data_IF_576334164743
#
_entry.id   IF_576334164743
#
_cell.length_a   1.000
_cell.length_b   1.000
_cell.length_c   1.000
_cell.angle_alpha   90.00
_cell.angle_beta   90.00
_cell.angle_gamma   90.00
#
_symmetry.space_group_name_H-M   'P 1'
#
loop_
_entity.id
_entity.type
_entity.pdbx_description
1 polymer ?
#
# COMPACT_ATOMS: atom_id res chain seq x y z
N UNK A 1 30.96 -16.88 -6.58
CA UNK A 1 29.49 -16.32 -7.27
C UNK A 1 28.35 -16.99 -6.51
N UNK A 2 27.86 -16.44 -5.38
CA UNK A 2 27.00 -16.73 -4.73
C UNK A 2 25.55 -16.37 -5.57
N UNK A 3 24.89 -17.76 -5.79
CA UNK A 3 23.77 -17.21 -6.23
C UNK A 3 22.86 -17.05 -5.06
N UNK A 4 22.53 -15.89 -4.72
CA UNK A 4 21.50 -14.96 -4.02
C UNK A 4 19.86 -15.41 -4.45
N UNK A 5 19.64 -16.78 -4.26
CA UNK A 5 18.15 -17.33 -4.52
C UNK A 5 17.32 -16.00 -3.73
N UNK A 6 16.54 -15.42 -4.59
CA UNK A 6 15.15 -14.64 -4.28
C UNK A 6 14.55 -15.00 -3.96
N UNK A 7 14.16 -14.94 -2.76
CA UNK A 7 12.59 -15.65 -1.73
C UNK A 7 11.75 -15.32 -3.08
N UNK A 8 11.40 -16.48 -3.31
CA UNK A 8 9.80 -16.32 -4.93
C UNK A 8 8.42 -17.24 -3.17
N UNK A 9 7.52 -16.01 -4.10
CA UNK A 9 6.34 -16.99 -3.13
C UNK A 9 6.36 -18.36 -3.89
N UNK A 10 6.22 -19.20 -2.76
CA UNK A 10 5.77 -20.38 -2.71
C UNK A 10 4.22 -20.73 -3.73
N UNK A 11 2.99 -19.57 -3.83
CA UNK A 11 2.08 -20.04 -4.76
C UNK A 11 1.34 -18.56 -5.12
N UNK A 12 1.02 -18.59 -6.43
CA UNK A 12 0.30 -17.25 -6.42
C UNK A 12 -0.90 -16.66 -5.87
N UNK A 13 -1.73 -17.51 -4.71
CA UNK A 13 -2.36 -17.24 -3.45
C UNK A 13 -1.89 -16.85 -2.47
N UNK A 14 -0.41 -16.70 -2.34
CA UNK A 14 0.34 -16.07 -1.18
C UNK A 14 0.69 -14.57 -1.88
N UNK A 15 0.89 -14.56 -2.96
CA UNK A 15 1.54 -13.24 -3.54
C UNK A 15 0.30 -12.35 -3.45
N UNK A 16 -1.11 -12.89 -4.14
CA UNK A 16 -2.37 -12.08 -3.92
C UNK A 16 -2.32 -11.71 -2.27
N UNK A 17 -2.35 -12.37 -1.42
CA UNK A 17 -2.82 -12.37 -0.05
C UNK A 17 -1.91 -10.90 0.13
N UNK A 18 -0.95 -11.73 0.32
CA UNK A 18 0.63 -10.37 0.71
C UNK A 18 -0.14 -8.78 0.44
N UNK A 19 -0.03 -9.07 -1.25
CA UNK A 19 -0.73 -7.64 -1.96
C UNK A 19 -1.69 -6.96 -1.33
N UNK A 20 -3.00 -7.90 -1.21
CA UNK A 20 -4.15 -7.62 -0.87
C UNK A 20 -4.08 -7.12 1.20
N UNK A 21 -3.44 -7.69 1.62
CA UNK A 21 -3.24 -7.68 3.13
C UNK A 21 -2.00 -6.00 3.18
N UNK A 22 -1.50 -5.43 2.06
CA UNK A 22 -0.83 -4.62 2.11
C UNK A 22 -1.72 -3.12 1.10
N UNK A 23 -2.49 -3.81 0.60
CA UNK A 23 -3.60 -2.71 0.07
C UNK A 23 -4.31 -2.33 1.05
N UNK A 24 -5.25 -3.06 1.89
CA UNK A 24 -6.52 -2.66 2.67
C UNK A 24 -5.76 -2.41 4.27
N UNK A 25 -5.70 -0.92 4.71
CA UNK A 25 -5.59 -0.49 5.70
C UNK A 25 -6.55 0.54 6.57
N UNK A 26 -5.72 0.79 7.83
CA UNK A 26 -6.82 1.85 8.69
C UNK A 26 -7.97 2.83 7.64
N UNK A 27 -7.88 3.49 6.99
CA UNK A 27 -7.96 4.20 6.15
C UNK A 27 -9.28 3.84 5.22
N UNK A 28 -9.99 2.80 4.84
CA UNK A 28 -10.23 2.18 4.44
C UNK A 28 -11.38 2.10 5.57
N UNK A 29 -11.47 1.94 6.84
CA UNK A 29 -12.04 1.54 7.95
C UNK A 29 -12.72 2.74 8.51
N UNK A 30 -12.27 4.18 8.62
CA UNK A 30 -12.90 4.92 9.12
C UNK A 30 -12.86 6.01 7.95
N UNK A 31 -12.08 6.04 7.18
CA UNK A 31 -11.86 7.47 6.12
C UNK A 31 -12.63 7.44 5.33
N UNK A 32 -12.84 5.93 4.53
CA UNK A 32 -13.79 6.11 2.90
C UNK A 32 -15.45 6.20 4.21
N UNK A 33 -15.65 5.45 4.55
CA UNK A 33 -17.12 5.61 5.25
C UNK A 33 -17.34 6.98 5.56
N UNK A 34 -16.54 7.76 6.25
CA UNK A 34 -16.58 9.57 7.13
C UNK A 34 -16.75 10.23 5.40
N UNK A 35 -15.75 9.94 4.65
CA UNK A 35 -15.97 10.64 2.72
C UNK A 35 -17.51 10.59 2.44
N UNK A 36 -17.69 9.15 2.24
CA UNK A 36 -18.62 8.58 1.32
C UNK A 36 -20.32 9.06 2.51
N UNK A 37 -20.24 9.31 3.59
CA UNK A 37 -21.06 9.94 4.43
C UNK A 37 -21.28 11.24 4.57
N UNK A 38 -20.29 12.17 4.07
CA UNK A 38 -20.33 13.60 3.89
C UNK A 38 -20.58 14.50 2.35
N UNK A 39 -19.75 13.38 1.01
CA UNK A 39 -19.89 13.86 0.09
C UNK A 39 -20.70 13.64 -0.92
N UNK A 40 -22.60 13.09 -0.06
CA UNK A 40 -23.12 13.01 -1.37
C UNK A 40 -23.49 11.48 -0.95
N UNK A 41 -23.17 10.42 -0.58
CA UNK A 41 -23.33 9.00 -0.20
C UNK A 41 -22.82 8.29 -1.53
N UNK A 42 -24.15 7.82 -2.05
CA UNK A 42 -24.02 7.02 -3.45
C UNK A 42 -23.46 7.79 -4.71
N UNK A 43 -23.23 9.14 -5.10
CA UNK A 43 -22.94 9.63 -6.01
C UNK A 43 -21.43 9.64 -5.46
N UNK A 44 -20.84 9.82 -4.50
CA UNK A 44 -19.51 9.65 -4.08
C UNK A 44 -18.82 8.43 -4.36
N UNK A 45 -20.01 7.11 -4.13
CA UNK A 45 -19.55 5.57 -4.52
C UNK A 45 -19.01 5.88 -6.20
N UNK A 46 -20.10 6.11 -6.90
CA UNK A 46 -20.01 5.34 -7.98
C UNK A 46 -18.75 6.51 -9.02
N UNK A 47 -18.89 7.98 -8.36
CA UNK A 47 -17.12 8.57 -9.06
C UNK A 47 -15.81 7.54 -8.67
N UNK A 48 -16.10 6.97 -7.16
CA UNK A 48 -15.21 6.42 -6.54
C UNK A 48 -14.38 5.12 -7.58
N UNK A 49 -15.80 4.56 -7.41
CA UNK A 49 -15.58 3.17 -8.35
C UNK A 49 -14.94 3.64 -9.74
N UNK A 50 -16.02 4.44 -10.38
CA UNK A 50 -14.37 4.92 -11.84
C UNK A 50 -13.65 5.19 -11.65
N UNK A 51 -13.19 5.99 -10.86
CA UNK A 51 -11.83 6.70 -10.51
C UNK A 51 -10.81 5.09 -10.25
N UNK A 52 -10.86 4.03 -9.22
CA UNK A 52 -10.65 3.27 -8.91
C UNK A 52 -9.91 2.11 -10.14
N UNK A 53 -11.47 1.90 -10.60
CA UNK A 53 -11.20 0.87 -11.86
C UNK A 53 -10.64 1.41 -12.88
N UNK A 54 -10.41 2.74 -13.15
CA UNK A 54 -9.71 3.25 -14.36
C UNK A 54 -8.06 3.88 -13.89
N UNK A 55 -7.72 4.48 -12.77
CA UNK A 55 -7.05 5.39 -12.50
C UNK A 55 -5.95 4.13 -11.54
N UNK A 56 -6.74 3.85 -10.23
CA UNK A 56 -6.08 2.37 -9.60
C UNK A 56 -5.67 1.15 -10.40
N UNK A 57 -6.30 1.19 -11.50
CA UNK A 57 -6.08 -0.76 -12.12
C UNK A 57 -4.98 0.22 -13.12
N UNK A 58 -4.59 1.16 -13.78
CA UNK A 58 -3.19 1.68 -15.13
C UNK A 58 -2.38 1.73 -13.76
N UNK A 59 -2.07 2.53 -12.71
CA UNK A 59 -1.03 2.76 -11.68
C UNK A 59 -0.71 1.17 -11.00
N UNK A 60 -1.75 0.60 -10.49
CA UNK A 60 -1.42 -0.43 -10.33
C UNK A 60 -0.52 -1.41 -10.79
N UNK A 61 -1.04 -1.84 -12.45
CA UNK A 61 -0.49 -2.25 -13.67
C UNK A 61 0.70 -1.66 -14.00
N UNK A 62 0.95 -0.49 -14.03
CA UNK A 62 2.35 -0.28 -14.23
C UNK A 62 3.28 -0.25 -13.45
N UNK A 63 2.96 -0.29 -12.04
CA UNK A 63 3.97 -0.76 -11.02
C UNK A 63 4.10 -1.84 -10.74
N UNK A 64 3.32 -3.00 -11.57
CA UNK A 64 3.60 -4.50 -11.25
C UNK A 64 4.75 -4.58 -12.38
N UNK A 65 4.11 -3.83 -13.92
CA UNK A 65 4.93 -4.04 -14.84
C UNK A 65 6.67 -3.60 -14.52
N UNK A 66 6.75 -2.50 -14.25
CA UNK A 66 8.02 -1.77 -13.73
C UNK A 66 8.63 -2.75 -12.19
N UNK A 67 8.22 -3.33 -11.93
CA UNK A 67 8.79 -4.13 -10.54
C UNK A 67 9.09 -5.62 -11.19
N UNK A 68 8.56 -5.86 -12.04
CA UNK A 68 8.59 -7.26 -12.85
C UNK A 68 9.80 -7.15 -14.25
N UNK A 69 10.13 -6.00 -14.59
CA UNK A 69 10.66 -5.92 -15.43
C UNK A 69 12.28 -5.02 -14.64
N UNK A 70 11.94 -4.61 -13.84
CA UNK A 70 13.35 -4.02 -13.25
C UNK A 70 13.86 -5.11 -12.39
N UNK A 71 12.80 -6.40 -11.63
CA UNK A 71 13.56 -6.99 -10.75
C UNK A 71 14.07 -6.43 -9.76
N UNK A 72 13.94 -5.01 -9.09
CA UNK A 72 14.94 -4.39 -8.47
C UNK A 72 14.05 -3.77 -7.41
N UNK A 73 14.29 -3.28 -5.64
CA UNK A 73 13.67 -2.59 -4.84
C UNK A 73 12.82 -1.14 -5.47
N UNK A 74 12.16 -0.70 -5.34
CA UNK A 74 11.53 0.88 -5.53
C UNK A 74 11.89 1.86 -5.22
N UNK A 75 13.63 1.60 -4.50
CA UNK A 75 14.59 2.72 -4.80
C UNK A 75 15.09 2.85 -6.23
N UNK A 76 15.57 1.20 -6.59
CA UNK A 76 16.95 1.53 -8.07
C UNK A 76 16.14 0.95 -8.87
N UNK A 77 14.52 0.94 -8.82
CA UNK A 77 14.01 0.45 -10.16
C UNK A 77 13.66 1.31 -10.85
N UNK A 78 13.33 3.18 -10.83
CA UNK A 78 13.39 4.53 -11.51
C UNK A 78 14.36 4.66 -11.99
N UNK A 79 15.65 4.60 -11.18
CA UNK A 79 17.06 4.51 -11.58
C UNK A 79 17.82 3.87 -12.96
N UNK A 80 16.88 2.42 -12.78
CA UNK A 80 17.50 1.82 -13.60
C UNK A 80 17.01 2.15 -15.44
N UNK A 81 15.23 2.55 -15.22
CA UNK A 81 14.90 3.18 -16.02
C UNK A 81 15.70 4.17 -16.83
N UNK A 82 15.98 5.41 -15.95
CA UNK A 82 16.53 6.68 -16.42
C UNK A 82 17.23 7.04 -15.26
N UNK A 83 18.42 7.95 -15.11
CA UNK A 83 18.97 8.57 -14.19
C UNK A 83 17.71 9.70 -13.83
N UNK A 84 17.57 10.27 -14.47
CA UNK A 84 16.65 11.36 -13.74
C UNK A 84 15.54 11.26 -12.96
N UNK A 85 14.89 9.64 -13.16
CA UNK A 85 14.48 9.48 -12.15
C UNK A 85 14.30 8.74 -11.04
N UNK A 86 15.53 8.71 -10.78
CA UNK A 86 16.39 8.35 -9.27
C UNK A 86 15.51 8.90 -8.18
N UNK A 87 15.40 9.94 -8.31
CA UNK A 87 14.67 10.93 -6.89
C UNK A 87 13.87 10.51 -6.96
N UNK A 88 13.05 9.97 -7.88
CA UNK A 88 11.37 9.43 -7.35
C UNK A 88 11.29 7.86 -6.60
N UNK A 89 12.61 7.22 -6.60
CA UNK A 89 12.71 6.07 -5.72
C UNK A 89 13.03 6.53 -4.50
N UNK A 90 14.27 7.69 -4.19
CA UNK A 90 14.14 8.37 -2.55
C UNK A 90 13.19 8.93 -2.39
N UNK A 91 12.32 9.04 -2.94
CA UNK A 91 10.58 10.14 -2.31
C UNK A 91 9.63 8.39 -2.25
N UNK A 92 9.61 7.78 -3.07
CA UNK A 92 8.78 6.23 -2.79
C UNK A 92 9.12 6.04 -1.56
N UNK A 93 10.67 6.33 -0.73
CA UNK A 93 11.27 5.27 -0.16
C UNK A 93 10.86 6.47 1.28
N UNK A 94 10.80 7.62 1.22
CA UNK A 94 10.55 8.59 2.34
C UNK A 94 9.45 8.44 2.67
N UNK A 95 8.76 8.87 1.67
CA UNK A 95 7.33 8.84 2.17
C UNK A 95 6.57 7.91 3.28
N UNK A 96 6.82 6.62 2.88
CA UNK A 96 6.02 5.22 3.89
C UNK A 96 6.99 5.29 5.75
N UNK A 97 8.19 5.78 4.89
CA UNK A 97 9.00 5.95 6.42
C UNK A 97 8.59 7.19 7.53
N UNK A 98 7.85 8.58 6.63
CA UNK A 98 7.33 9.66 7.31
C UNK A 98 6.02 9.04 7.95
N UNK A 99 5.42 8.46 7.32
CA UNK A 99 3.92 7.72 8.09
C UNK A 99 4.01 6.43 8.67
N UNK A 100 4.85 5.62 8.47
CA UNK A 100 5.25 4.75 9.50
C UNK A 100 5.11 5.17 10.96
N UNK A 101 5.75 6.38 11.40
CA UNK A 101 5.29 6.89 13.13
C UNK A 101 3.87 6.68 13.12
N UNK A 102 3.22 7.53 12.76
CA UNK A 102 1.76 7.83 12.71
C UNK A 102 0.86 6.94 12.65
N UNK A 103 1.54 5.98 12.28
CA UNK A 103 0.20 4.60 11.65
C UNK A 103 0.71 3.53 13.14
N UNK A 104 2.03 4.03 13.60
CA UNK A 104 2.63 2.90 14.69
C UNK A 104 2.09 3.24 16.08
N UNK A 105 1.60 4.98 16.24
CA UNK A 105 0.73 5.42 17.02
C UNK A 105 -0.49 4.83 17.64
N UNK A 106 -1.21 4.97 16.28
CA UNK A 106 -2.71 4.86 16.22
C UNK A 106 -2.24 3.22 16.59
N UNK A 107 -1.60 2.20 16.02
CA UNK A 107 -1.83 0.57 15.77
C UNK A 107 -1.39 0.30 17.18
N UNK A 108 -0.63 1.54 18.25
CA UNK A 108 -0.73 0.88 20.13
C UNK A 108 -1.94 1.35 21.06
N UNK A 109 -2.99 2.52 20.13
CA UNK A 109 -3.95 2.85 20.54
C UNK A 109 -4.74 1.41 20.41
N UNK A 110 -5.09 1.03 19.35
CA UNK A 110 -5.51 -0.18 19.32
C UNK A 110 -5.32 -1.25 20.38
N UNK A 111 -4.31 -1.63 19.88
CA UNK A 111 -4.02 -2.64 20.95
C UNK A 111 -3.77 -2.67 22.58
N UNK A 112 -3.89 -0.83 22.93
CA UNK A 112 -4.51 -0.85 24.04
C UNK A 112 -5.34 -1.03 24.19
N UNK A 113 -6.71 -0.38 23.43
CA UNK A 113 -7.87 -0.64 23.51
C UNK A 113 -8.36 -2.52 24.07
N UNK A 114 -8.10 -2.91 22.94
CA UNK A 114 -8.10 -4.40 22.66
C UNK A 114 -7.33 -5.05 24.29
N UNK A 115 -6.41 -4.72 24.86
CA UNK A 115 -6.13 -5.07 26.22
C UNK A 115 -6.87 -4.72 27.36
N UNK A 116 -7.29 -3.45 26.97
CA UNK A 116 -8.30 -3.10 28.02
C UNK A 116 -9.80 -3.87 27.88
N UNK A 117 -10.29 -4.53 26.95
CA UNK A 117 -11.16 -5.08 26.93
C UNK A 117 -11.11 -6.65 27.32
N UNK A 118 -10.03 -7.05 26.28
CA UNK A 118 -9.69 -8.48 27.48
C UNK A 118 -9.52 -8.65 28.55
N UNK A 119 -9.08 -7.55 29.75
CA UNK A 119 -8.89 -7.84 31.03
C UNK A 119 -10.22 -7.31 31.63
N UNK A 120 -10.99 -7.28 30.66
CA UNK A 120 -12.44 -6.66 31.44
C UNK A 120 -12.35 -5.78 31.92
N UNK A 121 -12.46 -4.76 31.48
CA UNK A 121 -12.78 -2.87 31.78
C UNK A 121 -13.84 -2.61 30.89
#
# INVERSE_FOLDING_TARGET
MNDDKRNSFTGTLGFVMAAAGSAVGLGNIWRFPFLAARDGGGLFLVCYLLLVATFGYTLLTTEIALGRGTRQGPLTAPSKLDHRFGWTGFLACLVPVLILPYYSVIGGWVLKYLWAFLSGG
#
